data_IF_621051650821
#
_entry.id   IF_621051650821
#
_cell.length_a   1.000
_cell.length_b   1.000
_cell.length_c   1.000
_cell.angle_alpha   90.00
_cell.angle_beta   90.00
_cell.angle_gamma   90.00
#
_symmetry.space_group_name_H-M   'P 1'
#
loop_
_entity.id
_entity.type
_entity.pdbx_description
1 polymer ?
#
# COMPACT_ATOMS: atom_id res chain seq x y z
N UNK A 1 -18.36 -22.43 -69.74
CA UNK A 1 -18.96 -22.71 -68.38
C UNK A 1 -18.24 -22.23 -67.15
N UNK A 2 -18.25 -20.71 -67.80
CA UNK A 2 -18.47 -19.64 -66.79
C UNK A 2 -17.89 -19.53 -65.71
N UNK A 3 -17.66 -18.08 -64.65
CA UNK A 3 -17.32 -17.04 -65.18
C UNK A 3 -16.95 -16.10 -63.89
N UNK A 4 -15.62 -15.86 -64.26
CA UNK A 4 -15.35 -14.83 -63.05
C UNK A 4 -16.12 -13.44 -62.49
N UNK A 5 -16.55 -13.49 -61.57
CA UNK A 5 -17.33 -11.88 -61.26
C UNK A 5 -16.69 -11.63 -59.66
N UNK A 6 -16.32 -10.24 -59.92
CA UNK A 6 -15.93 -9.18 -58.75
C UNK A 6 -17.49 -8.95 -57.58
N UNK A 7 -16.78 -8.42 -56.79
CA UNK A 7 -17.67 -7.27 -55.99
C UNK A 7 -16.61 -7.03 -54.86
N UNK A 8 -15.52 -5.89 -54.35
CA UNK A 8 -16.54 -4.47 -54.37
C UNK A 8 -17.42 -4.30 -53.18
N UNK A 9 -16.54 -3.67 -52.18
CA UNK A 9 -16.65 -2.62 -51.63
C UNK A 9 -17.89 -2.13 -49.87
N UNK A 10 -17.42 -2.11 -49.05
CA UNK A 10 -17.93 -0.94 -48.23
C UNK A 10 -17.31 -0.70 -46.98
N UNK A 11 -15.91 -0.19 -46.92
CA UNK A 11 -15.83 0.90 -45.91
C UNK A 11 -16.74 1.05 -44.72
N UNK A 12 -15.83 1.32 -43.40
CA UNK A 12 -15.82 2.57 -42.74
C UNK A 12 -15.11 2.39 -41.36
N UNK A 13 -13.81 2.29 -41.22
CA UNK A 13 -12.76 2.61 -39.86
C UNK A 13 -13.29 4.00 -39.27
N UNK A 14 -13.78 4.00 -38.23
CA UNK A 14 -13.96 5.53 -37.39
C UNK A 14 -12.91 5.85 -37.12
N UNK A 15 -12.51 7.09 -37.79
CA UNK A 15 -11.24 8.20 -37.38
C UNK A 15 -11.60 8.70 -36.71
N UNK A 16 -10.61 8.87 -35.90
CA UNK A 16 -9.98 9.45 -34.24
C UNK A 16 -9.52 10.45 -35.05
N UNK A 17 -10.46 11.51 -34.88
CA UNK A 17 -9.87 13.19 -35.28
C UNK A 17 -9.22 14.05 -34.11
N UNK A 18 -7.75 14.21 -34.50
CA UNK A 18 -6.99 14.76 -34.24
C UNK A 18 -7.59 16.22 -33.96
N UNK A 19 -7.34 17.14 -33.20
CA UNK A 19 -7.64 18.55 -32.92
C UNK A 19 -6.07 18.98 -33.35
N UNK A 20 -6.85 19.62 -34.17
CA UNK A 20 -5.78 20.71 -35.07
C UNK A 20 -5.42 21.78 -33.85
N UNK A 21 -4.06 22.33 -33.34
CA UNK A 21 -3.66 23.43 -33.21
C UNK A 21 -2.39 23.73 -33.95
N UNK A 22 -2.75 24.22 -35.39
CA UNK A 22 -1.62 25.26 -35.68
C UNK A 22 -1.52 26.72 -35.16
N UNK A 23 -0.16 26.21 -34.89
CA UNK A 23 0.29 28.17 -35.04
C UNK A 23 2.27 28.16 -35.32
N UNK A 24 2.18 27.71 -36.69
CA UNK A 24 3.60 28.02 -37.15
C UNK A 24 3.98 29.15 -37.42
N UNK A 25 5.39 29.79 -36.61
CA UNK A 25 6.32 31.13 -36.95
C UNK A 25 7.39 30.23 -37.05
N UNK A 26 8.28 30.93 -37.72
CA UNK A 26 9.76 30.60 -38.33
C UNK A 26 10.53 31.90 -37.01
N UNK A 27 11.57 31.43 -37.47
CA UNK A 27 13.10 32.16 -37.99
C UNK A 27 13.86 32.83 -36.48
N UNK A 28 14.83 32.09 -36.20
CA UNK A 28 16.80 32.42 -35.83
C UNK A 28 16.97 33.24 -34.52
N UNK A 29 18.12 32.91 -34.27
CA UNK A 29 18.53 33.74 -32.98
C UNK A 29 19.32 34.80 -32.99
N UNK A 30 19.56 36.09 -32.14
CA UNK A 30 19.80 37.08 -32.10
C UNK A 30 20.13 37.07 -30.48
N UNK A 31 21.44 37.02 -30.10
CA UNK A 31 22.24 37.49 -28.88
C UNK A 31 21.58 39.04 -28.40
N UNK A 32 21.91 39.02 -27.05
CA UNK A 32 21.75 40.89 -26.32
C UNK A 32 20.94 41.60 -26.58
N UNK A 33 19.84 41.93 -25.03
CA UNK A 33 20.02 43.30 -24.96
C UNK A 33 19.12 43.19 -23.13
N UNK A 34 20.10 43.70 -21.95
CA UNK A 34 19.41 44.40 -21.33
C UNK A 34 18.29 45.37 -21.78
N UNK A 35 17.06 44.46 -20.46
CA UNK A 35 16.22 45.59 -19.68
C UNK A 35 15.04 44.51 -18.90
N UNK A 36 15.36 44.58 -17.30
CA UNK A 36 14.94 44.00 -16.34
C UNK A 36 13.69 45.25 -16.47
N UNK A 37 12.18 44.74 -17.35
CA UNK A 37 11.03 45.19 -16.60
C UNK A 37 10.57 44.02 -16.02
N UNK A 38 10.02 44.44 -14.36
CA UNK A 38 9.81 43.72 -13.61
C UNK A 38 8.13 43.91 -13.60
N UNK A 39 7.57 42.57 -14.54
CA UNK A 39 5.90 43.10 -14.84
C UNK A 39 5.84 42.20 -13.16
N UNK A 40 5.12 42.79 -12.67
CA UNK A 40 4.38 43.11 -11.31
C UNK A 40 2.78 42.24 -11.36
N UNK A 41 2.49 41.45 -12.45
CA UNK A 41 1.34 40.44 -12.34
C UNK A 41 1.79 39.22 -11.56
N UNK A 42 0.83 39.64 -10.46
CA UNK A 42 0.68 38.06 -9.78
C UNK A 42 0.22 36.90 -10.35
N UNK A 43 0.97 35.74 -10.74
CA UNK A 43 1.01 34.42 -11.02
C UNK A 43 0.06 33.85 -10.19
N UNK A 44 -1.52 34.00 -10.71
CA UNK A 44 -1.98 32.80 -10.27
C UNK A 44 -1.32 31.73 -10.12
N UNK A 45 -1.48 30.50 -8.66
CA UNK A 45 -0.77 29.54 -8.89
C UNK A 45 -1.56 29.02 -10.21
N UNK A 46 -1.35 28.27 -10.76
CA UNK A 46 -1.76 27.17 -11.93
C UNK A 46 -2.54 26.35 -11.67
N UNK A 47 -3.60 25.35 -11.68
CA UNK A 47 -4.96 24.95 -10.96
C UNK A 47 -3.95 23.47 -10.76
N UNK A 48 -3.23 23.11 -9.78
CA UNK A 48 -2.99 21.81 -9.48
C UNK A 48 -4.29 20.98 -10.25
N UNK A 49 -3.73 20.21 -11.05
CA UNK A 49 -4.51 19.36 -11.42
C UNK A 49 -4.44 17.73 -10.98
N UNK A 50 -4.77 17.41 -9.50
CA UNK A 50 -4.85 16.46 -8.51
C UNK A 50 -5.72 15.31 -9.48
N UNK A 51 -4.69 14.56 -9.92
CA UNK A 51 -5.16 13.47 -10.92
C UNK A 51 -6.14 12.67 -9.63
N UNK A 52 -7.53 12.67 -10.07
CA UNK A 52 -8.62 11.64 -8.97
C UNK A 52 -8.48 10.09 -9.88
N UNK A 53 -8.89 9.29 -8.98
CA UNK A 53 -9.03 8.13 -9.84
C UNK A 53 -10.33 7.39 -9.11
N UNK A 54 -10.76 7.19 -10.44
CA UNK A 54 -12.40 6.81 -10.32
C UNK A 54 -12.10 5.40 -10.17
N UNK A 55 -12.82 5.29 -8.86
CA UNK A 55 -12.46 3.57 -8.56
C UNK A 55 -14.49 3.31 -8.48
N UNK A 56 -14.45 2.71 -8.92
CA UNK A 56 -15.99 1.51 -9.23
C UNK A 56 -15.55 -0.16 -8.68
N UNK A 57 -16.90 -0.34 -8.38
CA UNK A 57 -16.90 -2.04 -7.76
C UNK A 57 -16.06 -3.08 -8.62
N UNK A 58 -16.10 -2.65 -10.04
CA UNK A 58 -15.60 -3.33 -10.84
C UNK A 58 -14.15 -3.11 -11.41
N UNK A 59 -13.38 -2.06 -10.97
CA UNK A 59 -11.90 -1.50 -10.75
C UNK A 59 -11.10 -1.79 -8.99
N UNK A 60 -11.79 -2.40 -8.02
CA UNK A 60 -11.62 -2.56 -7.10
C UNK A 60 -10.69 -3.82 -6.75
N UNK A 61 -9.79 -3.52 -5.94
CA UNK A 61 -8.86 -4.73 -6.30
C UNK A 61 -9.05 -5.08 -4.83
N UNK A 62 -8.46 -6.55 -4.54
CA UNK A 62 -8.28 -7.29 -2.97
C UNK A 62 -7.38 -6.44 -2.12
N UNK A 63 -7.37 -6.59 -1.17
CA UNK A 63 -6.39 -6.23 -0.06
C UNK A 63 -4.76 -6.12 -0.16
N UNK A 64 -4.19 -7.40 -1.02
CA UNK A 64 -3.30 -7.95 -1.28
C UNK A 64 -2.86 -7.32 -2.16
N UNK A 65 -3.24 -7.05 -3.39
CA UNK A 65 -2.52 -6.30 -4.43
C UNK A 65 -2.59 -4.84 -4.65
N UNK A 66 -3.65 -4.42 -3.56
CA UNK A 66 -3.41 -2.80 -3.07
C UNK A 66 -2.52 -2.70 -2.55
N UNK A 67 -1.96 -3.30 -1.24
CA UNK A 67 -0.89 -3.21 -0.23
C UNK A 67 0.52 -3.96 -0.98
N UNK A 68 0.47 -4.48 -2.14
CA UNK A 68 1.56 -4.36 -2.96
C UNK A 68 2.18 -3.94 -3.40
N UNK A 69 1.37 -3.08 -4.45
CA UNK A 69 1.62 -1.50 -5.22
C UNK A 69 2.16 -0.20 -4.03
N UNK A 70 1.13 -0.37 -2.69
CA UNK A 70 1.93 1.08 -1.85
C UNK A 70 3.35 -0.01 -1.30
N UNK A 71 3.32 -0.95 -1.25
CA UNK A 71 4.71 -1.70 -0.14
C UNK A 71 5.85 -1.82 -1.34
N UNK A 72 5.74 -2.22 -2.56
CA UNK A 72 6.25 -2.64 -3.49
C UNK A 72 6.03 -4.00 -3.44
N UNK A 73 6.43 -4.80 -5.06
CA UNK A 73 6.60 -6.33 -5.01
C UNK A 73 6.88 -7.69 -3.97
N UNK A 74 6.27 -8.68 -3.74
CA UNK A 74 6.82 -9.08 -2.75
C UNK A 74 8.32 -9.86 -3.28
N UNK A 75 9.47 -10.00 -2.40
CA UNK A 75 10.56 -11.25 -2.78
C UNK A 75 11.38 -10.60 -4.48
N UNK A 76 11.72 -11.52 -5.24
CA UNK A 76 13.00 -11.47 -6.54
C UNK A 76 12.51 -10.11 -7.38
N UNK A 77 11.64 -9.23 -7.25
CA UNK A 77 11.56 -8.05 -7.77
C UNK A 77 12.69 -7.09 -7.45
N UNK A 78 12.88 -6.85 -6.06
CA UNK A 78 13.68 -6.19 -5.03
C UNK A 78 15.01 -6.27 -5.13
N UNK A 79 15.52 -6.88 -6.46
CA UNK A 79 17.42 -6.95 -6.65
C UNK A 79 18.31 -6.73 -6.77
N UNK A 80 17.94 -4.86 -6.03
CA UNK A 80 18.81 -4.06 -6.43
C UNK A 80 19.58 -3.90 -4.99
N UNK A 81 18.19 -3.68 -3.45
CA UNK A 81 18.37 -2.63 -2.75
C UNK A 81 18.26 -1.54 -2.94
N UNK A 82 17.95 -0.69 -3.94
CA UNK A 82 18.58 0.47 -4.17
C UNK A 82 17.56 1.64 -3.36
N UNK A 83 16.54 1.18 -2.65
CA UNK A 83 15.66 1.73 -1.85
C UNK A 83 16.12 2.03 -0.24
N UNK A 84 15.90 3.09 0.47
CA UNK A 84 15.91 3.13 1.57
C UNK A 84 15.00 2.58 2.81
N UNK A 85 16.00 1.60 3.08
CA UNK A 85 15.17 0.88 4.42
C UNK A 85 14.31 1.31 5.20
N UNK A 86 14.58 2.74 5.83
CA UNK A 86 13.79 3.59 6.87
C UNK A 86 12.97 3.94 6.73
N UNK A 87 12.58 4.37 5.19
CA UNK A 87 11.10 4.72 4.81
C UNK A 87 9.86 3.80 4.84
N UNK A 88 10.04 2.78 4.21
CA UNK A 88 9.25 1.60 4.20
C UNK A 88 8.16 1.74 5.61
N UNK A 89 6.62 2.01 5.18
CA UNK A 89 5.48 1.80 5.86
C UNK A 89 4.89 0.40 6.21
N UNK A 90 5.00 0.00 7.08
CA UNK A 90 4.59 -1.84 7.20
C UNK A 90 3.29 -1.83 6.77
N UNK A 91 2.61 -2.98 6.18
CA UNK A 91 1.47 -3.41 5.59
C UNK A 91 0.48 -3.64 6.83
N UNK A 92 -0.57 -2.56 6.84
CA UNK A 92 -1.82 -2.90 8.05
C UNK A 92 -2.81 -3.61 7.53
N UNK A 93 -3.01 -5.06 8.46
CA UNK A 93 -4.79 -5.66 8.26
C UNK A 93 -5.66 -4.96 8.62
N UNK A 94 -6.37 -4.69 8.06
CA UNK A 94 -7.97 -3.80 7.51
C UNK A 94 -8.99 -4.51 8.00
N UNK A 95 -8.52 -5.78 8.04
CA UNK A 95 -10.26 -6.56 8.95
C UNK A 95 -9.40 -6.97 10.26
N UNK A 96 -8.22 -7.13 10.68
CA UNK A 96 -7.91 -7.05 12.25
C UNK A 96 -8.99 -6.62 12.91
N UNK A 97 -9.54 -7.19 13.67
CA UNK A 97 -10.43 -6.42 15.14
C UNK A 97 -11.77 -5.92 14.41
N UNK A 98 -12.40 -5.95 13.04
CA UNK A 98 -13.73 -5.65 12.57
C UNK A 98 -14.42 -6.78 13.09
N UNK A 99 -15.68 -6.91 13.82
CA UNK A 99 -16.30 -8.17 13.91
C UNK A 99 -17.63 -8.22 13.37
N UNK A 100 -17.89 -9.44 12.58
CA UNK A 100 -19.03 -9.25 11.60
C UNK A 100 -20.01 -8.75 12.29
N UNK A 101 -21.39 -8.16 11.07
CA UNK A 101 -22.45 -7.52 11.46
C UNK A 101 -22.68 -6.51 12.24
N UNK A 102 -21.14 -6.00 12.63
CA UNK A 102 -20.80 -4.54 13.50
C UNK A 102 -20.93 -3.49 12.35
N UNK A 103 -21.94 -2.53 12.37
CA UNK A 103 -21.93 -1.58 11.72
C UNK A 103 -21.53 0.05 12.57
N UNK A 104 -21.05 0.93 11.68
CA UNK A 104 -21.24 2.52 12.25
C UNK A 104 -22.71 2.98 12.85
N UNK A 105 -24.04 2.32 12.23
CA UNK A 105 -25.08 2.81 12.51
C UNK A 105 -25.79 1.89 13.86
N UNK A 106 -24.85 0.82 14.01
CA UNK A 106 -25.19 -0.14 15.25
C UNK A 106 -27.06 -0.63 15.09
N UNK A 107 -26.65 -1.61 13.79
CA UNK A 107 -27.92 -2.30 13.86
C UNK A 107 -27.54 -4.18 14.61
N UNK A 108 -28.66 -4.38 15.31
CA UNK A 108 -28.78 -5.50 14.99
C UNK A 108 -29.00 -6.68 14.57
N UNK A 109 -28.51 -7.33 13.98
CA UNK A 109 -28.66 -8.70 12.83
C UNK A 109 -28.82 -9.64 13.90
N UNK A 110 -29.80 -10.49 14.37
CA UNK A 110 -29.97 -11.87 14.82
C UNK A 110 -29.41 -13.16 14.16
N UNK A 111 -28.56 -13.57 14.67
CA UNK A 111 -27.64 -14.55 14.44
C UNK A 111 -26.13 -14.43 14.09
N UNK A 112 -25.61 -12.87 14.25
CA UNK A 112 -24.44 -12.19 13.73
C UNK A 112 -24.21 -11.37 14.95
N UNK A 113 -24.70 -10.27 14.83
CA UNK A 113 -24.03 -9.66 16.04
C UNK A 113 -25.47 -9.84 17.40
N UNK A 114 -26.37 -10.06 17.35
CA UNK A 114 -27.31 -10.73 18.48
C UNK A 114 -27.57 -12.24 18.08
N UNK A 115 -28.17 -12.39 19.58
CA UNK A 115 -28.66 -14.22 19.90
C UNK A 115 -29.78 -14.09 18.85
N UNK A 116 -29.96 -15.03 18.21
CA UNK A 116 -31.27 -15.49 17.42
C UNK A 116 -32.50 -15.09 18.04
N UNK A 117 -32.45 -15.57 19.55
CA UNK A 117 -33.70 -16.01 20.11
C UNK A 117 -33.26 -15.34 21.73
N UNK A 118 -34.68 -14.55 21.85
CA UNK A 118 -34.77 -13.82 23.16
C UNK A 118 -36.01 -14.20 24.01
N UNK A 119 -35.55 -14.85 25.49
CA UNK A 119 -36.71 -15.83 25.75
C UNK A 119 -37.75 -16.22 25.46
N UNK A 120 -37.21 -17.17 25.05
CA UNK A 120 -37.94 -17.99 23.56
C UNK A 120 -38.45 -16.92 22.09
N UNK A 121 -38.64 -15.99 21.84
CA UNK A 121 -39.19 -15.22 20.95
C UNK A 121 -38.04 -15.44 20.37
N UNK A 122 -38.00 -15.16 18.65
CA UNK A 122 -36.99 -14.53 17.59
C UNK A 122 -37.40 -13.50 17.32
N UNK A 123 -35.81 -13.03 17.70
CA UNK A 123 -35.44 -11.30 17.29
C UNK A 123 -35.37 -11.31 16.01
N UNK A 124 -36.02 -9.94 16.09
CA UNK A 124 -36.06 -9.02 14.32
C UNK A 124 -34.81 -8.41 14.51
N UNK A 125 -34.54 -7.69 12.81
CA UNK A 125 -33.63 -7.02 13.19
C UNK A 125 -33.82 -5.74 13.80
N UNK A 126 -33.08 -5.15 14.38
CA UNK A 126 -33.73 -3.73 15.65
C UNK A 126 -32.34 -2.69 15.20
N UNK A 127 -32.26 -1.41 15.60
CA UNK A 127 -31.50 -0.55 15.61
C UNK A 127 -30.86 -0.56 17.00
N UNK A 128 -29.70 -1.09 17.34
CA UNK A 128 -29.54 -0.64 18.62
C UNK A 128 -28.12 0.61 19.14
N UNK A 129 -28.02 0.53 19.74
CA UNK A 129 -26.87 1.47 20.62
C UNK A 129 -25.73 1.38 19.38
N UNK A 130 -25.04 2.50 19.18
CA UNK A 130 -23.67 2.63 18.55
C UNK A 130 -22.48 2.14 19.62
N UNK A 131 -21.82 1.06 19.74
CA UNK A 131 -20.58 0.87 20.40
C UNK A 131 -19.99 1.62 20.50
N UNK A 132 -20.05 2.80 21.07
CA UNK A 132 -18.58 3.57 20.78
C UNK A 132 -17.20 3.20 21.36
N UNK A 133 -17.37 2.59 22.83
CA UNK A 133 -16.38 1.63 23.38
C UNK A 133 -15.47 0.66 22.48
N UNK A 134 -16.41 -0.04 21.19
CA UNK A 134 -15.87 -0.65 20.15
C UNK A 134 -15.07 0.08 18.80
N UNK A 135 -15.70 1.26 18.40
CA UNK A 135 -15.01 2.05 17.72
C UNK A 135 -14.18 2.45 18.29
N UNK A 136 -13.78 2.73 19.47
CA UNK A 136 -12.31 3.67 19.88
C UNK A 136 -11.79 2.40 20.03
N UNK A 137 -11.23 1.45 20.61
CA UNK A 137 -10.87 -0.19 20.55
C UNK A 137 -10.22 -0.42 19.15
N UNK A 138 -11.35 -0.23 18.18
CA UNK A 138 -10.98 -0.64 16.15
C UNK A 138 -9.62 0.66 16.11
N UNK A 139 -10.24 1.78 16.75
CA UNK A 139 -9.21 3.16 16.36
C UNK A 139 -7.63 3.09 16.68
N UNK A 140 -7.70 2.56 18.08
CA UNK A 140 -6.52 2.35 18.84
C UNK A 140 -5.29 1.04 18.68
N UNK A 141 -6.66 -0.33 18.18
CA UNK A 141 -5.71 -0.86 17.29
C UNK A 141 -5.36 -0.73 15.55
N UNK A 142 -6.04 0.00 14.92
CA UNK A 142 -5.08 0.70 13.93
C UNK A 142 -4.04 1.38 14.26
N UNK A 143 -4.27 2.51 15.27
CA UNK A 143 -3.08 3.76 15.55
C UNK A 143 -2.37 2.58 16.18
N UNK A 144 -1.92 1.27 16.88
CA UNK A 144 -1.30 0.75 17.22
C UNK A 144 -0.08 -0.26 16.21
N UNK A 145 -1.51 -0.19 15.31
CA UNK A 145 -0.50 -1.34 13.85
C UNK A 145 0.23 -0.42 12.95
N UNK A 146 -0.28 0.92 12.84
CA UNK A 146 0.13 1.86 11.77
C UNK A 146 1.57 2.33 12.29
N UNK A 147 1.80 2.10 13.43
CA UNK A 147 3.43 2.66 14.51
C UNK A 147 4.31 1.99 14.04
N UNK A 148 5.66 2.10 13.34
CA UNK A 148 6.55 0.87 12.94
C UNK A 148 7.02 0.62 14.48
N UNK A 149 6.99 -0.45 14.20
CA UNK A 149 8.27 -1.15 15.99
C UNK A 149 9.50 -0.85 15.75
N UNK A 150 9.46 -0.33 16.67
CA UNK A 150 11.22 0.18 17.11
C UNK A 150 12.14 -1.32 16.88
N UNK A 151 13.31 -1.69 16.48
CA UNK A 151 14.11 -2.36 16.50
C UNK A 151 14.07 -2.75 18.45
N UNK A 152 14.01 -3.67 19.16
CA UNK A 152 13.61 -4.13 20.15
C UNK A 152 15.72 -3.99 20.60
N UNK A 153 16.32 -2.92 21.21
CA UNK A 153 17.77 -3.13 21.89
C UNK A 153 17.85 -4.52 23.01
N UNK A 154 19.19 -5.16 22.46
CA UNK A 154 19.41 -6.32 23.82
C UNK A 154 19.69 -5.46 24.75
N UNK A 155 19.37 -5.98 26.08
CA UNK A 155 19.89 -5.33 27.26
C UNK A 155 21.54 -5.49 27.30
N UNK A 156 22.83 -4.92 27.68
CA UNK A 156 24.02 -5.27 27.77
C UNK A 156 24.28 -6.78 28.41
N UNK A 157 23.88 -7.48 29.15
CA UNK A 157 24.01 -8.82 29.22
C UNK A 157 23.83 -9.76 28.49
N UNK A 158 23.14 -9.27 27.65
CA UNK A 158 22.73 -10.35 26.45
C UNK A 158 23.35 -10.11 25.46
N UNK A 159 23.69 -9.19 25.59
CA UNK A 159 24.53 -8.61 23.59
C UNK A 159 25.77 -9.52 23.98
N UNK A 160 26.21 -9.76 22.72
CA UNK A 160 27.71 -10.26 22.52
C UNK A 160 28.89 -9.37 22.38
N UNK A 161 29.99 -8.89 21.60
CA UNK A 161 30.93 -8.38 21.34
C UNK A 161 30.36 -6.91 21.27
N UNK A 162 30.00 -6.75 20.31
CA UNK A 162 29.28 -5.00 19.94
C UNK A 162 27.38 -5.07 19.88
N UNK A 163 26.86 -4.07 19.84
CA UNK A 163 25.55 -3.78 20.00
C UNK A 163 24.76 -3.92 18.73
N UNK A 164 25.36 -4.02 17.72
CA UNK A 164 24.61 -4.17 16.70
C UNK A 164 24.87 -5.91 15.67
N UNK A 165 26.36 -6.32 16.32
CA UNK A 165 26.33 -7.61 15.90
C UNK A 165 26.13 -9.11 16.53
N UNK A 166 25.67 -10.13 16.07
CA UNK A 166 25.57 -11.42 16.23
C UNK A 166 26.82 -11.89 16.99
N UNK A 167 27.75 -11.66 17.17
CA UNK A 167 29.06 -12.02 17.37
C UNK A 167 29.42 -11.67 18.68
N UNK A 168 29.62 -13.28 19.95
CA UNK A 168 29.47 -13.72 21.24
C UNK A 168 28.01 -13.40 21.99
N UNK A 169 26.85 -13.85 20.89
CA UNK A 169 25.91 -13.49 21.36
C UNK A 169 25.33 -15.55 21.88
N UNK A 170 24.88 -15.43 23.10
CA UNK A 170 24.52 -17.14 23.12
C UNK A 170 23.27 -17.13 22.51
N UNK A 171 23.07 -18.16 21.65
CA UNK A 171 21.71 -19.16 21.37
C UNK A 171 20.87 -19.97 22.12
N UNK A 172 21.33 -20.34 23.16
CA UNK A 172 20.77 -21.16 24.16
C UNK A 172 21.56 -22.75 23.77
N UNK A 173 20.98 -23.93 24.64
CA UNK A 173 20.94 -25.07 23.97
C UNK A 173 20.62 -25.01 22.20
N UNK A 174 21.04 -26.37 21.64
CA UNK A 174 21.00 -26.72 20.12
C UNK A 174 19.18 -27.33 20.47
N UNK A 175 18.74 -27.54 20.27
CA UNK A 175 17.35 -28.35 19.36
C UNK A 175 17.54 -29.47 19.34
N UNK A 176 17.43 -30.37 20.26
CA UNK A 176 18.21 -32.38 20.19
C UNK A 176 19.64 -32.59 20.83
N UNK A 177 20.10 -31.33 21.45
CA UNK A 177 21.33 -31.78 22.03
C UNK A 177 21.46 -31.71 23.68
N UNK A 178 22.13 -32.10 24.28
CA UNK A 178 22.56 -32.12 25.68
C UNK A 178 21.83 -30.85 26.49
N UNK A 179 21.26 -30.67 27.53
CA UNK A 179 21.51 -29.00 28.09
C UNK A 179 22.64 -28.36 28.36
N UNK A 180 23.21 -28.99 28.74
CA UNK A 180 24.66 -28.76 29.91
C UNK A 180 25.57 -27.33 28.81
N UNK A 181 25.24 -28.10 27.76
CA UNK A 181 26.08 -26.66 26.21
C UNK A 181 25.59 -25.62 26.24
N UNK A 182 26.48 -24.46 25.94
CA UNK A 182 26.06 -23.08 25.11
C UNK A 182 26.29 -23.04 24.18
N UNK A 183 25.54 -22.68 23.02
CA UNK A 183 26.09 -22.26 21.79
C UNK A 183 26.54 -20.50 21.24
N UNK A 184 27.74 -20.54 20.76
CA UNK A 184 27.64 -19.12 20.97
C UNK A 184 28.22 -18.98 19.39
N UNK A 185 27.54 -17.94 19.21
CA UNK A 185 28.18 -17.04 17.42
C UNK A 185 29.57 -16.57 17.63
N UNK A 186 30.60 -17.42 16.47
CA UNK A 186 31.83 -16.86 16.64
C UNK A 186 31.86 -15.50 15.32
N UNK A 187 31.35 -15.89 14.68
CA UNK A 187 31.30 -15.10 13.00
C UNK A 187 29.94 -14.94 12.41
N UNK A 188 29.59 -13.55 12.10
CA UNK A 188 28.49 -13.95 11.33
C UNK A 188 28.56 -12.81 10.20
N UNK A 189 28.67 -13.57 8.83
CA UNK A 189 28.96 -12.42 7.33
C UNK A 189 27.99 -12.92 6.57
N UNK A 190 27.99 -11.67 5.60
CA UNK A 190 26.82 -11.79 4.31
C UNK A 190 28.13 -12.08 3.40
N UNK A 191 27.96 -13.34 2.82
CA UNK A 191 28.80 -13.58 1.71
C UNK A 191 27.46 -13.41 0.70
N UNK A 192 28.14 -12.63 -0.34
CA UNK A 192 27.99 -12.54 -1.73
C UNK A 192 28.13 -13.70 -2.90
N UNK A 193 27.65 -14.49 -3.08
CA UNK A 193 28.05 -15.31 -4.57
C UNK A 193 28.31 -14.59 -6.36
N UNK A 194 28.70 -14.39 -6.83
CA UNK A 194 28.84 -13.85 -8.23
C UNK A 194 28.03 -14.14 -9.01
#
# INVERSE_FOLDING_TARGET
MTLRLLAQSILRPLSFTKFNTSCIFFQSPKFLSSCCSYDLTPRLPSPMKIPTRQSTIFTSLPSDIIWEGVTGPKGSTKKRARGKRRVTRPKIDLNRGQRIGENPEGYLWPGLNAPLYDQSVMRTIQKGDVNEAYLKRLDELRNKSAVKKKRVKLPPLLRGWTGASMGGQSLGPLEGGSPDFDTRVLEFKVSSFP
#
